data_IF_931322262408
#
_entry.id   IF_931322262408
#
_cell.length_a   1.000
_cell.length_b   1.000
_cell.length_c   1.000
_cell.angle_alpha   90.00
_cell.angle_beta   90.00
_cell.angle_gamma   90.00
#
_symmetry.space_group_name_H-M   'P 1'
#
loop_
_entity.id
_entity.type
_entity.pdbx_description
1 polymer ?
#
# COMPACT_ATOMS: atom_id res chain seq x y z
N UNK A 1 -17.93 24.97 -8.16
CA UNK A 1 -17.69 24.02 -8.18
C UNK A 1 -16.12 22.93 -8.54
N UNK A 2 -15.68 22.05 -7.01
CA UNK A 2 -14.37 21.80 -7.34
C UNK A 2 -14.52 20.62 -7.07
N UNK A 3 -13.38 19.94 -6.80
CA UNK A 3 -13.16 18.67 -6.13
C UNK A 3 -11.43 18.55 -6.22
N UNK A 4 -10.97 18.41 -5.07
CA UNK A 4 -9.22 19.07 -5.30
C UNK A 4 -9.05 17.93 -4.26
N UNK A 5 -7.61 17.08 -4.82
CA UNK A 5 -6.93 15.72 -3.93
C UNK A 5 -6.20 16.61 -3.99
N UNK A 6 -5.43 16.62 -2.71
CA UNK A 6 -4.07 16.93 -1.73
C UNK A 6 -3.27 15.48 -1.42
N UNK A 7 -2.19 15.13 -2.18
CA UNK A 7 -1.53 14.15 -1.76
C UNK A 7 -0.52 14.24 -0.61
N UNK A 8 -0.36 13.80 0.56
CA UNK A 8 0.76 13.46 1.65
C UNK A 8 0.95 14.73 1.91
N UNK A 9 -0.24 14.96 3.04
CA UNK A 9 -0.28 15.82 3.62
C UNK A 9 0.57 15.80 5.22
N UNK A 10 1.85 15.96 5.57
CA UNK A 10 2.74 15.60 6.56
C UNK A 10 2.33 16.75 7.76
N UNK A 11 2.16 17.73 7.17
CA UNK A 11 2.07 19.24 8.49
C UNK A 11 0.39 19.64 8.56
N UNK A 12 0.54 19.58 9.91
CA UNK A 12 -0.82 20.91 10.50
C UNK A 12 -0.85 22.27 9.59
N UNK A 13 -0.06 22.97 9.64
CA UNK A 13 0.25 24.20 9.16
C UNK A 13 0.02 24.20 7.23
N UNK A 14 0.54 22.96 6.92
CA UNK A 14 0.49 23.03 5.19
C UNK A 14 -1.27 22.64 4.64
N UNK A 15 -2.10 21.53 5.89
CA UNK A 15 -3.16 21.73 5.91
C UNK A 15 -4.16 23.42 5.92
N UNK A 16 -3.37 24.05 7.05
CA UNK A 16 -4.53 25.20 7.22
C UNK A 16 -3.99 26.20 5.66
N UNK A 17 -2.49 26.18 5.30
CA UNK A 17 -2.30 27.44 4.13
C UNK A 17 -3.29 27.08 3.00
N UNK A 18 -3.46 25.35 2.73
CA UNK A 18 -4.07 24.83 2.01
C UNK A 18 -5.79 25.34 2.04
N UNK A 19 -6.11 25.39 3.26
CA UNK A 19 -7.79 25.39 3.62
C UNK A 19 -7.91 26.79 3.79
N UNK A 20 -6.70 27.57 4.26
CA UNK A 20 -7.23 29.38 3.65
C UNK A 20 -7.60 29.24 2.42
N UNK A 21 -6.75 28.83 1.51
CA UNK A 21 -7.01 29.11 -0.04
C UNK A 21 -7.79 28.45 -0.71
N UNK A 22 -9.08 27.88 0.09
CA UNK A 22 -9.77 27.30 -0.44
C UNK A 22 -11.25 27.77 0.54
N UNK A 23 -11.70 28.79 0.01
CA UNK A 23 -12.70 29.64 0.68
C UNK A 23 -14.09 28.56 0.74
N UNK A 24 -14.72 28.56 2.25
CA UNK A 24 -15.95 27.60 1.83
C UNK A 24 -17.30 28.60 1.48
N UNK A 25 -17.66 28.39 0.21
CA UNK A 25 -18.35 29.31 -0.59
C UNK A 25 -19.94 28.47 -0.48
N UNK A 26 -20.25 27.31 0.27
CA UNK A 26 -20.70 26.66 -0.05
C UNK A 26 -21.76 25.79 -1.46
N UNK A 27 -20.56 26.03 -2.41
CA UNK A 27 -20.91 25.45 -3.58
C UNK A 27 -20.80 23.85 -3.81
N UNK A 28 -21.03 23.10 -2.50
CA UNK A 28 -20.60 21.95 -2.84
C UNK A 28 -18.71 21.25 -3.05
N UNK A 29 -18.17 22.28 -3.38
CA UNK A 29 -16.43 22.10 -3.33
C UNK A 29 -16.15 20.90 -2.38
N UNK A 30 -15.73 20.30 -2.67
CA UNK A 30 -14.48 19.54 -2.29
C UNK A 30 -13.05 18.80 -2.12
N UNK A 31 -12.76 18.56 -0.87
CA UNK A 31 -11.18 18.21 -0.61
C UNK A 31 -10.79 16.73 0.13
N UNK A 32 -10.54 16.20 -1.22
CA UNK A 32 -10.12 14.92 -0.24
C UNK A 32 -8.57 15.44 -0.28
N UNK A 33 -7.89 14.55 0.87
CA UNK A 33 -6.40 14.10 1.00
C UNK A 33 -6.00 13.14 2.00
N UNK A 34 -4.98 12.59 1.41
CA UNK A 34 -4.22 11.25 2.19
C UNK A 34 -3.04 12.19 3.18
N UNK A 35 -2.90 11.46 4.88
CA UNK A 35 -1.96 11.83 5.50
C UNK A 35 -1.39 10.79 6.45
N UNK A 36 -0.68 10.75 7.01
CA UNK A 36 0.11 9.57 7.72
C UNK A 36 -0.03 10.06 8.91
N UNK A 37 -0.18 11.48 9.27
CA UNK A 37 -0.43 12.20 10.43
C UNK A 37 -2.24 12.08 11.13
N UNK A 38 -2.19 11.11 11.61
CA UNK A 38 -3.86 10.74 12.05
C UNK A 38 -4.38 12.08 12.46
N UNK A 39 -3.32 12.96 13.65
CA UNK A 39 -3.82 14.46 13.71
C UNK A 39 -4.46 15.35 13.14
N UNK A 40 -3.98 15.43 11.75
CA UNK A 40 -3.80 16.46 10.98
C UNK A 40 -5.45 16.28 10.00
N UNK A 41 -5.85 14.67 10.18
CA UNK A 41 -7.11 14.09 9.47
C UNK A 41 -7.72 14.88 10.78
N UNK A 42 -8.15 14.43 11.89
CA UNK A 42 -8.83 15.12 13.03
C UNK A 42 -9.00 16.67 12.81
N UNK A 43 -7.94 17.47 12.84
CA UNK A 43 -7.99 18.88 12.65
C UNK A 43 -8.41 19.58 11.57
N UNK A 44 -8.74 18.36 10.23
CA UNK A 44 -9.50 18.85 8.95
C UNK A 44 -10.89 18.53 9.59
N UNK A 45 -11.44 17.49 9.87
CA UNK A 45 -13.19 17.41 10.50
C UNK A 45 -13.16 17.21 11.70
N UNK A 46 -13.25 17.93 12.35
CA UNK A 46 -13.13 17.76 14.13
C UNK A 46 -14.67 17.45 14.29
N UNK A 47 -14.66 16.38 14.45
CA UNK A 47 -15.80 15.04 14.68
C UNK A 47 -16.18 14.52 13.69
N UNK A 48 -15.15 14.37 12.22
CA UNK A 48 -15.41 13.36 11.66
C UNK A 48 -14.35 12.25 11.96
N UNK A 49 -14.98 10.86 10.83
CA UNK A 49 -13.62 9.89 10.87
C UNK A 49 -13.33 9.59 9.69
N UNK A 50 -12.29 9.69 10.08
CA UNK A 50 -10.88 9.64 8.72
C UNK A 50 -10.84 8.24 8.30
N UNK A 51 -10.48 8.43 7.06
CA UNK A 51 -10.83 7.21 6.35
C UNK A 51 -9.38 6.09 6.48
N UNK A 52 -9.31 5.36 7.66
CA UNK A 52 -7.92 4.45 7.71
C UNK A 52 -8.28 3.51 6.91
N UNK A 53 -7.35 3.51 5.80
CA UNK A 53 -6.61 2.13 4.93
C UNK A 53 -6.24 1.47 5.96
N UNK A 54 -6.94 0.14 5.31
CA UNK A 54 -6.49 -1.10 5.92
C UNK A 54 -5.11 -1.76 5.09
N UNK A 55 -4.79 -2.78 6.11
CA UNK A 55 -3.83 -4.21 5.35
C UNK A 55 -4.82 -4.62 4.23
N UNK A 56 -4.32 -5.37 3.19
CA UNK A 56 -5.24 -6.20 2.58
C UNK A 56 -4.99 -7.49 3.26
N UNK A 57 -6.33 -8.38 3.27
CA UNK A 57 -6.02 -9.92 3.32
C UNK A 57 -5.00 -10.55 3.04
N UNK A 58 -4.72 -11.87 3.08
CA UNK A 58 -4.24 -12.91 2.22
C UNK A 58 -4.32 -13.61 1.49
N UNK A 59 -5.74 -13.53 0.85
CA UNK A 59 -6.96 -13.40 -0.45
C UNK A 59 -6.48 -12.22 -1.40
N UNK A 60 -6.50 -10.79 -0.93
CA UNK A 60 -6.68 -9.44 -1.72
C UNK A 60 -4.91 -9.48 -2.35
N UNK A 61 -4.06 -9.75 -0.79
CA UNK A 61 -2.61 -10.05 -1.10
C UNK A 61 -2.27 -11.39 -2.51
N UNK A 62 -2.61 -12.11 -2.44
CA UNK A 62 -2.33 -13.48 -3.22
C UNK A 62 -3.32 -12.63 -4.97
N UNK A 63 -4.42 -12.27 -4.80
CA UNK A 63 -4.73 -11.75 -6.08
C UNK A 63 -4.06 -10.50 -6.38
N UNK A 64 -3.84 -9.67 -5.71
CA UNK A 64 -2.59 -8.66 -6.36
C UNK A 64 -1.34 -9.25 -6.53
N UNK A 65 -0.82 -10.20 -6.16
CA UNK A 65 0.75 -10.90 -6.51
C UNK A 65 0.50 -11.42 -7.62
N UNK A 66 -1.03 -12.61 -7.91
CA UNK A 66 -0.90 -12.88 -9.04
C UNK A 66 -1.05 -12.55 -10.59
N UNK A 67 -1.80 -10.82 -10.25
CA UNK A 67 -2.11 -9.93 -11.44
C UNK A 67 -0.42 -9.25 -11.89
N UNK A 68 0.32 -8.60 -10.37
CA UNK A 68 1.23 -8.33 -11.07
C UNK A 68 2.61 -9.61 -11.16
N UNK A 69 2.52 -10.72 -11.44
CA UNK A 69 3.43 -11.35 -11.53
C UNK A 69 2.97 -12.49 -12.95
N UNK A 70 1.94 -12.35 -13.12
CA UNK A 70 1.70 -13.13 -14.17
C UNK A 70 1.21 -12.72 -15.06
N UNK A 71 0.86 -11.26 -14.98
CA UNK A 71 0.25 -9.98 -16.17
C UNK A 71 -1.35 -10.21 -16.38
N UNK A 72 -1.91 -10.94 -15.50
CA UNK A 72 -3.88 -11.48 -15.68
C UNK A 72 -3.19 -12.44 -16.45
N UNK A 73 -2.34 -13.37 -16.21
CA UNK A 73 -2.06 -15.04 -16.96
C UNK A 73 -2.57 -15.74 -15.97
N UNK A 74 -2.89 -17.23 -16.09
CA UNK A 74 -3.24 -17.92 -15.31
C UNK A 74 -2.16 -18.16 -14.59
N UNK A 75 -1.83 -18.54 -13.08
CA UNK A 75 -0.49 -18.62 -12.78
C UNK A 75 -0.44 -20.71 -12.58
N UNK A 76 0.65 -20.42 -13.24
CA UNK A 76 1.47 -22.06 -13.36
C UNK A 76 0.94 -22.95 -12.21
N UNK A 77 0.35 -24.36 -11.86
CA UNK A 77 0.18 -24.87 -10.81
C UNK A 77 1.35 -24.93 -9.63
N UNK A 78 2.10 -25.42 -10.52
CA UNK A 78 4.09 -25.89 -9.66
C UNK A 78 4.24 -24.55 -9.17
N UNK A 79 3.65 -23.71 -9.23
CA UNK A 79 4.25 -21.65 -9.16
C UNK A 79 2.98 -21.38 -7.60
N UNK A 80 2.07 -21.90 -7.41
CA UNK A 80 0.73 -21.63 -7.25
C UNK A 80 0.86 -21.45 -5.49
N UNK A 81 1.75 -22.84 -5.34
CA UNK A 81 1.55 -22.94 -3.54
C UNK A 81 2.57 -22.19 -2.75
N UNK A 82 3.72 -21.89 -3.72
CA UNK A 82 5.14 -20.80 -3.01
C UNK A 82 4.71 -19.44 -3.46
N UNK A 83 3.91 -19.13 -4.61
CA UNK A 83 3.50 -18.01 -4.99
C UNK A 83 2.59 -17.35 -3.70
N UNK A 84 1.38 -18.30 -3.15
CA UNK A 84 0.56 -17.59 -2.13
C UNK A 84 1.57 -17.55 -1.05
N UNK A 85 2.26 -18.29 -0.64
CA UNK A 85 3.22 -18.19 0.58
C UNK A 85 3.83 -16.93 0.62
N UNK A 86 4.67 -16.15 -0.34
CA UNK A 86 5.41 -15.29 -0.66
C UNK A 86 4.26 -13.98 -0.90
N UNK A 87 2.97 -14.08 -1.03
CA UNK A 87 1.90 -12.94 -0.60
C UNK A 87 2.23 -12.95 0.56
N UNK A 88 1.50 -14.06 1.17
CA UNK A 88 1.37 -13.96 2.51
C UNK A 88 2.25 -13.61 3.31
N UNK A 89 3.85 -13.46 3.31
CA UNK A 89 5.05 -13.21 3.68
C UNK A 89 5.00 -11.75 3.82
N UNK A 90 4.30 -10.96 2.16
CA UNK A 90 4.12 -9.88 2.44
C UNK A 90 3.70 -9.09 3.15
N UNK A 91 2.14 -9.72 4.02
CA UNK A 91 1.72 -8.78 5.24
C UNK A 91 0.55 -8.01 5.35
N UNK A 92 -0.08 -8.07 3.95
CA UNK A 92 -1.17 -7.47 3.63
C UNK A 92 -0.53 -5.78 3.18
N UNK A 93 0.71 -5.80 3.22
CA UNK A 93 1.55 -4.04 2.61
C UNK A 93 1.45 -4.42 1.04
N UNK A 94 0.29 -3.77 0.01
CA UNK A 94 0.34 -3.46 -0.84
C UNK A 94 1.83 -3.15 -1.71
N UNK A 95 2.61 -2.47 -1.75
CA UNK A 95 3.67 -1.94 -2.15
C UNK A 95 4.47 -3.32 -1.88
N UNK A 96 4.13 -4.10 -0.58
CA UNK A 96 5.46 -5.00 -0.25
C UNK A 96 5.30 -5.78 -1.29
N UNK A 97 3.72 -6.51 -1.77
CA UNK A 97 3.71 -7.12 -2.83
C UNK A 97 4.04 -7.24 -4.37
N UNK A 98 3.68 -5.75 -4.86
CA UNK A 98 4.24 -5.11 -6.40
C UNK A 98 5.61 -5.25 -5.93
N UNK A 99 6.59 -5.01 -5.28
CA UNK A 99 7.75 -5.06 -5.10
C UNK A 99 8.74 -6.52 -5.44
N UNK A 100 8.14 -7.14 -4.41
CA UNK A 100 8.32 -8.46 -5.00
C UNK A 100 7.89 -9.64 -5.80
N UNK A 101 7.32 -9.17 -6.81
CA UNK A 101 6.03 -9.60 -7.82
C UNK A 101 6.91 -9.22 -9.19
N UNK A 102 7.32 -7.96 -8.82
CA UNK A 102 8.21 -6.90 -9.69
C UNK A 102 9.51 -7.56 -9.43
N UNK A 103 10.19 -7.96 -8.48
CA UNK A 103 11.72 -8.71 -8.65
C UNK A 103 11.37 -10.41 -9.43
N UNK A 104 10.10 -11.26 -8.61
CA UNK A 104 9.90 -12.12 -9.69
C UNK A 104 10.12 -12.38 -10.69
N UNK A 105 9.33 -11.44 -11.90
CA UNK A 105 9.33 -11.52 -13.18
C UNK A 105 10.44 -11.04 -13.83
N UNK A 106 11.59 -10.67 -13.06
CA UNK A 106 12.65 -10.21 -13.82
C UNK A 106 13.90 -11.88 -13.43
N UNK A 107 13.54 -12.93 -12.78
CA UNK A 107 13.65 -14.09 -12.63
C UNK A 107 13.36 -15.20 -13.28
N UNK A 108 13.92 -16.15 -13.85
CA UNK A 108 13.51 -17.13 -14.70
C UNK A 108 12.35 -18.30 -13.57
N UNK A 109 11.36 -18.32 -14.16
CA UNK A 109 10.74 -19.05 -13.09
C UNK A 109 10.66 -20.71 -12.83
N UNK A 110 11.38 -20.54 -11.98
CA UNK A 110 11.87 -22.46 -11.28
C UNK A 110 11.24 -22.32 -10.00
N UNK A 111 10.73 -22.99 -9.26
CA UNK A 111 9.75 -23.21 -8.02
C UNK A 111 11.47 -22.97 -6.90
N UNK A 112 12.58 -23.42 -7.72
CA UNK A 112 13.68 -23.55 -6.68
C UNK A 112 13.62 -21.82 -6.13
N UNK A 113 14.01 -20.93 -7.51
CA UNK A 113 14.27 -19.32 -6.82
C UNK A 113 13.29 -19.09 -6.48
N UNK A 114 11.97 -19.16 -6.51
CA UNK A 114 10.70 -18.93 -5.71
C UNK A 114 10.99 -19.06 -4.02
N UNK A 115 11.11 -20.35 -3.97
CA UNK A 115 11.20 -20.72 -2.58
C UNK A 115 12.48 -19.57 -1.68
N UNK A 116 13.69 -19.87 -2.37
CA UNK A 116 14.89 -18.66 -1.68
C UNK A 116 14.00 -17.53 -1.92
N UNK A 117 13.25 -17.16 -2.57
CA UNK A 117 12.73 -15.48 -2.41
C UNK A 117 11.56 -15.81 -1.40
N UNK A 118 10.92 -16.66 -0.91
CA UNK A 118 9.74 -16.63 -0.13
C UNK A 118 10.71 -16.68 1.82
N UNK A 119 12.27 -17.55 1.35
CA UNK A 119 12.73 -17.74 2.81
C UNK A 119 13.55 -15.58 2.51
N UNK A 120 14.15 -15.45 1.81
CA UNK A 120 14.05 -13.96 1.87
C UNK A 120 13.26 -13.16 2.44
N UNK A 121 12.24 -13.04 1.79
CA UNK A 121 11.08 -11.92 2.15
C UNK A 121 10.86 -12.10 3.50
N UNK A 122 10.04 -13.30 3.87
CA UNK A 122 10.15 -13.66 5.39
C UNK A 122 11.57 -13.39 6.39
N UNK A 123 12.70 -13.54 5.95
CA UNK A 123 13.96 -12.72 6.61
C UNK A 123 13.73 -11.26 7.15
N UNK A 124 13.46 -10.44 5.92
CA UNK A 124 13.34 -9.51 5.77
C UNK A 124 12.20 -8.40 6.26
N UNK A 125 11.28 -9.05 5.52
CA UNK A 125 9.65 -8.50 6.08
C UNK A 125 9.83 -8.78 7.42
N UNK A 126 9.69 -10.09 7.64
CA UNK A 126 9.34 -10.95 9.06
C UNK A 126 10.37 -10.40 10.13
N UNK A 127 11.23 -10.01 9.62
CA UNK A 127 12.30 -9.46 10.82
C UNK A 127 12.13 -7.92 11.47
N UNK A 128 11.04 -7.21 10.88
CA UNK A 128 10.60 -5.97 11.07
C UNK A 128 10.99 -4.73 10.74
N UNK A 129 12.71 -4.51 10.43
CA UNK A 129 13.36 -3.50 9.62
C UNK A 129 13.12 -3.11 8.35
N UNK A 130 12.37 -4.20 7.35
CA UNK A 130 11.96 -3.86 6.15
C UNK A 130 10.14 -3.29 6.24
N UNK A 131 9.70 -3.62 7.07
CA UNK A 131 8.12 -3.22 7.15
C UNK A 131 8.28 -1.85 7.66
N UNK A 132 9.21 -1.53 9.17
CA UNK A 132 9.28 -0.29 9.50
C UNK A 132 9.92 0.96 8.20
N UNK A 133 10.75 0.24 7.59
CA UNK A 133 11.25 0.45 6.38
C UNK A 133 9.89 0.86 5.03
N UNK A 134 9.62 -0.07 4.55
CA UNK A 134 8.44 -0.02 3.83
C UNK A 134 6.78 0.86 4.43
N UNK A 135 6.72 0.91 5.64
CA UNK A 135 5.76 0.98 6.48
C UNK A 135 6.35 3.07 6.25
N UNK A 136 7.97 3.05 6.65
CA UNK A 136 7.84 4.55 6.52
C UNK A 136 7.87 5.48 4.53
N UNK A 137 7.88 4.23 4.20
CA UNK A 137 7.53 4.76 2.52
C UNK A 137 5.94 4.70 2.54
N UNK A 138 5.12 4.43 3.38
CA UNK A 138 3.93 4.03 3.27
C UNK A 138 2.85 5.42 4.59
N UNK A 139 3.86 5.32 5.45
CA UNK A 139 3.09 6.38 6.65
C UNK A 139 3.11 7.52 6.50
#
# INVERSE_FOLDING_TARGET
MHFIVLDDIWNPQAWRDSRNSFLDDHNGSRIVFTSRVHDIALLANPGGSPHHLRLFTEEESWELFQRNVFQQKICPPELCNVGKKIAIECRGLPLSVVLVAGLLRKITMTEDHWNEIAESVSKHIGGGKALDTLEMIYR
#
